data_IF_755218577104
#
_entry.id   IF_755218577104
#
_cell.length_a   1.000
_cell.length_b   1.000
_cell.length_c   1.000
_cell.angle_alpha   90.00
_cell.angle_beta   90.00
_cell.angle_gamma   90.00
#
_symmetry.space_group_name_H-M   'P 1'
#
loop_
_entity.id
_entity.type
_entity.pdbx_description
1 polymer ?
#
# COMPACT_ATOMS: atom_id res chain seq x y z
N UNK A 1 -53.13 3.22 -19.75
CA UNK A 1 -52.36 4.42 -20.61
C UNK A 1 -51.83 5.58 -19.55
N UNK A 2 -52.31 5.93 -18.62
CA UNK A 2 -52.00 7.56 -17.89
C UNK A 2 -50.83 7.00 -16.76
N UNK A 3 -50.69 5.84 -16.24
CA UNK A 3 -50.24 5.62 -15.54
C UNK A 3 -48.27 5.05 -15.94
N UNK A 4 -47.64 4.63 -16.75
CA UNK A 4 -46.83 4.04 -17.54
C UNK A 4 -46.17 5.45 -17.72
N UNK A 5 -47.01 7.09 -18.00
CA UNK A 5 -46.27 7.93 -18.72
C UNK A 5 -45.34 9.32 -17.35
N UNK A 6 -46.15 8.66 -16.01
CA UNK A 6 -45.76 9.16 -14.29
C UNK A 6 -44.17 8.38 -14.77
N UNK A 7 -44.17 7.48 -14.95
CA UNK A 7 -43.02 6.49 -14.11
C UNK A 7 -42.20 7.13 -15.24
N UNK A 8 -41.93 7.18 -16.30
CA UNK A 8 -40.74 7.77 -17.45
C UNK A 8 -40.43 9.22 -17.17
N UNK A 9 -41.25 9.91 -16.88
CA UNK A 9 -40.92 11.37 -16.56
C UNK A 9 -40.08 11.91 -15.27
N UNK A 10 -40.87 10.84 -14.51
CA UNK A 10 -40.05 10.81 -12.76
C UNK A 10 -38.49 9.91 -13.29
N UNK A 11 -38.35 8.73 -14.18
CA UNK A 11 -37.01 8.76 -14.08
C UNK A 11 -36.39 10.03 -15.35
N UNK A 12 -36.58 10.96 -16.08
CA UNK A 12 -36.27 11.65 -16.79
C UNK A 12 -35.80 12.64 -15.87
N UNK A 13 -36.80 13.24 -14.61
CA UNK A 13 -37.00 14.14 -13.35
C UNK A 13 -35.29 14.17 -12.58
N UNK A 14 -35.55 12.44 -12.43
CA UNK A 14 -33.87 12.01 -11.22
C UNK A 14 -32.58 12.19 -12.36
N UNK A 15 -33.02 11.80 -13.69
CA UNK A 15 -31.06 11.74 -14.75
C UNK A 15 -31.13 13.02 -14.92
N UNK A 16 -31.80 14.46 -14.55
CA UNK A 16 -31.43 15.49 -14.46
C UNK A 16 -30.99 16.42 -13.23
N UNK A 17 -31.17 15.61 -12.54
CA UNK A 17 -30.41 16.40 -11.15
C UNK A 17 -29.47 15.51 -10.34
N UNK A 18 -28.47 14.51 -11.21
CA UNK A 18 -27.32 14.21 -10.44
C UNK A 18 -25.79 14.81 -11.08
N UNK A 19 -26.28 16.27 -12.02
CA UNK A 19 -24.96 16.91 -12.69
C UNK A 19 -24.65 17.88 -11.71
N UNK A 20 -24.82 18.36 -10.35
CA UNK A 20 -24.41 18.93 -9.30
C UNK A 20 -22.92 18.52 -9.30
N UNK A 21 -21.88 19.26 -9.80
CA UNK A 21 -20.58 19.10 -9.51
C UNK A 21 -20.27 19.16 -7.63
N UNK A 22 -20.55 18.16 -7.18
CA UNK A 22 -19.56 18.02 -5.99
C UNK A 22 -18.59 18.55 -6.23
N UNK A 23 -18.62 20.10 -6.06
CA UNK A 23 -16.97 20.31 -5.37
C UNK A 23 -16.43 20.30 -4.22
N UNK A 24 -15.42 19.18 -4.44
CA UNK A 24 -14.63 18.43 -3.08
C UNK A 24 -13.68 19.58 -2.81
N UNK A 25 -14.01 20.71 -1.66
CA UNK A 25 -13.25 21.53 -0.88
C UNK A 25 -12.00 20.23 -0.24
N UNK A 26 -11.08 20.74 -0.77
CA UNK A 26 -9.65 20.56 -0.02
C UNK A 26 -9.48 21.25 1.34
N UNK A 27 -10.53 20.48 2.42
CA UNK A 27 -9.83 20.68 3.87
C UNK A 27 -8.55 20.95 3.87
N UNK A 28 -7.31 21.62 3.85
CA UNK A 28 -5.97 21.48 4.11
C UNK A 28 -5.72 21.71 5.94
N UNK A 29 -6.34 20.72 6.33
CA UNK A 29 -5.93 20.27 8.23
C UNK A 29 -4.52 20.26 8.21
N UNK A 30 -3.82 20.72 8.00
CA UNK A 30 -2.27 20.78 8.49
C UNK A 30 -2.11 20.44 9.63
N UNK A 31 -2.47 18.77 10.02
CA UNK A 31 -1.96 18.13 10.95
C UNK A 31 -0.16 18.44 10.93
N UNK A 32 -0.03 18.88 11.76
CA UNK A 32 1.86 19.33 12.34
C UNK A 32 1.78 17.99 12.81
N UNK A 33 2.41 16.90 12.79
CA UNK A 33 2.42 15.97 13.35
C UNK A 33 3.95 16.34 14.15
N UNK A 34 3.87 16.20 15.48
CA UNK A 34 5.50 16.18 16.37
C UNK A 34 6.00 14.91 16.01
N UNK A 35 6.92 14.98 15.09
CA UNK A 35 8.00 13.64 15.25
C UNK A 35 8.73 14.13 15.85
N UNK A 36 9.06 14.85 17.04
CA UNK A 36 10.72 14.89 17.65
C UNK A 36 10.89 13.95 18.64
N UNK A 37 10.02 12.81 19.31
CA UNK A 37 10.01 11.49 20.24
C UNK A 37 10.17 10.11 19.05
N UNK A 38 9.57 10.60 17.67
CA UNK A 38 9.88 9.53 17.04
C UNK A 38 11.28 9.26 16.18
N UNK A 39 11.94 10.17 16.12
CA UNK A 39 13.51 11.17 15.60
C UNK A 39 14.44 10.50 16.19
N UNK A 40 14.06 10.39 17.88
CA UNK A 40 15.06 10.14 19.25
C UNK A 40 15.22 8.91 19.34
N UNK A 41 14.01 7.97 19.31
CA UNK A 41 13.98 6.82 19.44
C UNK A 41 14.60 6.41 18.12
N UNK A 42 14.93 6.93 16.94
CA UNK A 42 15.07 5.84 16.03
C UNK A 42 16.83 6.04 15.91
N UNK A 43 17.40 6.97 16.85
CA UNK A 43 18.67 7.22 17.12
C UNK A 43 19.35 6.37 18.10
N UNK A 44 18.22 6.21 19.35
CA UNK A 44 18.64 4.96 20.31
C UNK A 44 18.21 3.55 19.98
N UNK A 45 17.26 3.55 19.04
CA UNK A 45 17.08 2.25 18.84
C UNK A 45 17.05 1.36 17.73
N UNK A 46 18.13 0.39 17.63
CA UNK A 46 18.34 -0.28 15.99
C UNK A 46 17.51 -1.30 16.01
N UNK A 47 16.15 -1.11 14.90
CA UNK A 47 15.37 -2.26 14.42
C UNK A 47 16.00 -2.40 12.86
N UNK A 48 16.05 -3.67 12.59
CA UNK A 48 15.93 -4.25 11.39
C UNK A 48 14.57 -4.47 10.80
N UNK A 49 13.57 -4.46 9.83
CA UNK A 49 12.76 -5.06 9.05
C UNK A 49 13.66 -6.25 7.97
N UNK A 50 12.78 -7.27 8.28
CA UNK A 50 12.52 -8.27 7.27
C UNK A 50 11.61 -8.40 6.50
N UNK A 51 11.45 -8.32 5.10
CA UNK A 51 10.62 -8.61 4.30
C UNK A 51 10.90 -9.65 3.67
N UNK A 52 10.03 -10.92 3.74
CA UNK A 52 10.02 -12.12 2.89
C UNK A 52 8.81 -11.63 1.75
N UNK A 53 9.46 -11.76 0.62
CA UNK A 53 8.64 -11.92 -0.86
C UNK A 53 9.04 -12.92 -1.81
N UNK A 54 7.81 -12.51 -2.73
CA UNK A 54 8.96 -13.61 -4.20
C UNK A 54 8.59 -12.44 -5.45
N UNK A 55 9.20 -12.89 -6.51
CA UNK A 55 9.46 -11.86 -7.46
C UNK A 55 8.62 -11.59 -7.83
N UNK A 56 7.29 -12.22 -7.86
CA UNK A 56 6.26 -12.07 -8.81
C UNK A 56 5.35 -10.73 -7.77
N UNK A 57 5.69 -10.62 -6.56
CA UNK A 57 4.88 -9.63 -5.62
C UNK A 57 6.16 -8.24 -5.82
N UNK A 58 6.96 -8.25 -6.26
CA UNK A 58 7.85 -7.03 -6.16
C UNK A 58 7.29 -5.70 -6.66
N UNK A 59 6.65 -5.92 -7.49
CA UNK A 59 5.49 -4.31 -8.45
C UNK A 59 4.32 -4.57 -7.68
N UNK A 60 3.38 -5.67 -7.03
CA UNK A 60 2.34 -5.52 -6.46
C UNK A 60 2.49 -5.38 -5.04
N UNK A 61 3.52 -5.74 -4.38
CA UNK A 61 2.73 -5.93 -2.67
C UNK A 61 4.13 -4.68 -2.17
N UNK A 62 5.14 -5.53 -2.54
CA UNK A 62 6.48 -4.76 -1.96
C UNK A 62 7.22 -3.88 -2.21
N UNK A 63 6.46 -2.42 -3.34
CA UNK A 63 6.58 -1.74 -3.75
C UNK A 63 5.89 -0.97 -2.16
N UNK A 64 4.50 -1.09 -2.71
CA UNK A 64 3.62 -0.46 -1.68
C UNK A 64 3.98 -0.27 0.02
N UNK A 65 4.78 -1.52 0.53
CA UNK A 65 5.83 -1.56 1.72
C UNK A 65 6.66 -0.60 1.86
N UNK A 66 7.54 -0.88 0.62
CA UNK A 66 8.70 -0.25 0.14
C UNK A 66 8.52 1.35 0.69
N UNK A 67 6.91 2.19 -0.15
CA UNK A 67 6.55 3.38 0.09
C UNK A 67 5.96 3.74 0.56
N UNK A 68 5.81 2.86 2.16
CA UNK A 68 4.56 3.43 3.05
C UNK A 68 5.27 3.18 4.28
N UNK A 69 5.17 2.19 5.40
CA UNK A 69 5.47 2.49 6.44
C UNK A 69 7.02 1.91 6.27
N UNK A 70 7.85 1.13 5.41
CA UNK A 70 9.03 0.99 5.29
C UNK A 70 10.26 2.21 5.19
N UNK A 71 9.65 3.15 4.96
CA UNK A 71 10.65 4.27 4.85
C UNK A 71 10.86 4.69 6.53
N UNK A 72 10.05 4.55 7.20
CA UNK A 72 9.99 4.83 8.79
C UNK A 72 11.17 3.98 9.51
N UNK A 73 11.17 2.86 8.80
CA UNK A 73 12.33 2.04 9.46
C UNK A 73 13.69 2.30 10.03
N UNK A 74 14.37 1.83 10.59
CA UNK A 74 15.98 2.54 10.80
C UNK A 74 16.61 1.67 9.61
N UNK A 75 16.30 -0.06 9.41
CA UNK A 75 16.68 -0.49 8.00
C UNK A 75 15.64 -1.30 8.14
N UNK A 76 15.38 -1.74 6.33
CA UNK A 76 14.46 -2.37 6.25
C UNK A 76 15.56 -3.62 4.55
N UNK A 77 15.34 -4.78 4.92
CA UNK A 77 15.83 -5.51 4.16
C UNK A 77 14.90 -6.42 3.32
N UNK A 78 14.47 -6.53 1.33
CA UNK A 78 13.80 -7.20 0.77
C UNK A 78 14.38 -8.44 0.16
N UNK A 79 13.84 -9.99 0.83
CA UNK A 79 14.38 -11.18 0.50
C UNK A 79 13.34 -11.74 -0.61
N UNK A 80 13.71 -12.65 -1.39
CA UNK A 80 13.25 -12.97 -2.32
C UNK A 80 13.82 -14.62 -2.95
N UNK A 81 13.42 -15.28 -3.79
CA UNK A 81 13.67 -16.54 -4.09
C UNK A 81 14.81 -15.96 -5.08
N UNK A 82 15.08 -14.65 -5.77
CA UNK A 82 15.52 -14.40 -6.82
C UNK A 82 16.19 -13.07 -6.22
N UNK A 83 17.67 -12.82 -7.08
CA UNK A 83 18.22 -11.48 -7.14
C UNK A 83 17.04 -10.35 -7.62
N UNK A 84 17.43 -9.15 -7.53
CA UNK A 84 16.01 -8.07 -8.90
C UNK A 84 16.93 -6.55 -7.97
N UNK A 85 17.75 -6.12 -9.61
CA UNK A 85 18.54 -5.10 -9.17
C UNK A 85 17.45 -3.58 -9.32
N UNK A 86 16.74 -3.70 -10.18
CA UNK A 86 15.76 -2.79 -9.83
C UNK A 86 14.78 -2.50 -8.68
N UNK A 87 14.84 -3.78 -8.27
CA UNK A 87 14.27 -3.70 -6.27
C UNK A 87 15.01 -4.01 -5.49
N UNK A 88 15.99 -3.87 -5.46
CA UNK A 88 17.40 -4.40 -4.49
C UNK A 88 16.99 -5.67 -3.45
N UNK A 89 16.25 -6.66 -4.01
CA UNK A 89 15.81 -8.10 -3.13
C UNK A 89 17.22 -9.35 -2.59
N UNK A 90 17.53 -9.14 -1.39
CA UNK A 90 18.59 -10.38 -1.81
C UNK A 90 17.81 -11.82 -1.80
N UNK A 91 18.40 -12.52 -3.01
CA UNK A 91 17.97 -13.81 -3.53
C UNK A 91 18.68 -15.22 -2.36
N UNK A 92 17.77 -15.36 -2.19
CA UNK A 92 18.12 -16.76 -1.41
C UNK A 92 18.04 -18.15 -1.62
N UNK A 93 18.30 -18.01 -2.99
CA UNK A 93 17.78 -19.19 -3.91
C UNK A 93 17.24 -20.59 -3.34
N UNK A 94 15.98 -20.22 -2.85
CA UNK A 94 15.03 -21.04 -1.98
C UNK A 94 14.08 -20.68 -2.92
N UNK A 95 13.36 -22.06 -3.32
CA UNK A 95 12.43 -21.88 -4.17
C UNK A 95 10.94 -21.14 -3.22
N UNK A 96 10.22 -21.01 -4.09
CA UNK A 96 8.95 -20.16 -3.42
C UNK A 96 7.88 -21.26 -3.01
N UNK A 97 7.18 -21.19 -1.56
CA UNK A 97 6.39 -22.02 -1.44
C UNK A 97 6.48 -22.03 0.43
N UNK A 98 5.29 -22.74 1.02
CA UNK A 98 5.14 -22.36 2.41
C UNK A 98 6.33 -23.80 2.95
N UNK A 99 6.26 -24.64 2.17
CA UNK A 99 7.09 -25.65 3.11
C UNK A 99 8.83 -25.20 3.21
N UNK A 100 9.27 -24.84 2.27
CA UNK A 100 10.46 -24.02 2.07
C UNK A 100 10.67 -22.69 3.56
N UNK A 101 9.75 -22.20 4.16
CA UNK A 101 9.75 -20.83 5.27
C UNK A 101 10.78 -21.55 6.29
N UNK A 102 10.90 -22.33 6.81
CA UNK A 102 12.30 -22.79 7.61
C UNK A 102 13.89 -22.68 7.06
N UNK A 103 13.96 -23.84 5.85
CA UNK A 103 15.05 -23.12 4.87
C UNK A 103 15.11 -21.41 4.46
N UNK A 104 14.53 -20.89 4.19
CA UNK A 104 14.68 -19.38 4.19
C UNK A 104 14.88 -18.61 5.57
N UNK A 105 14.68 -19.05 6.74
CA UNK A 105 15.36 -18.25 7.73
C UNK A 105 16.69 -18.70 8.43
N UNK A 106 16.70 -19.96 8.06
CA UNK A 106 18.20 -20.42 8.46
C UNK A 106 19.27 -20.33 7.53
N UNK A 107 19.09 -19.78 6.33
CA UNK A 107 20.21 -19.17 5.50
C UNK A 107 21.40 -18.53 5.81
#
# INVERSE_FOLDING_TARGET
AIIQTTHEEAYRKAASQSNEKITIKNDTHMHHDDDSIALKLKEQVRVLVWVMTSPENLAKKASVVKNTWAGRCNKVIFFSSEDNAEFPTIGLSIPEGRDHLTAKTMK
#
